data_IF_985876051570
#
_entry.id   IF_985876051570
#
_cell.length_a   1.000
_cell.length_b   1.000
_cell.length_c   1.000
_cell.angle_alpha   90.00
_cell.angle_beta   90.00
_cell.angle_gamma   90.00
#
_symmetry.space_group_name_H-M   'P 1'
#
loop_
_entity.id
_entity.type
_entity.pdbx_description
1 polymer ?
#
# COMPACT_ATOMS: atom_id res chain seq x y z
N UNK A 1 -1.41 61.22 -16.43
CA UNK A 1 -0.86 59.80 -16.96
C UNK A 1 -0.58 59.78 -18.24
N UNK A 2 0.72 59.09 -18.31
CA UNK A 2 1.15 58.50 -19.49
C UNK A 2 1.16 57.37 -19.28
N UNK A 3 0.40 56.33 -20.40
CA UNK A 3 -0.21 55.06 -20.69
C UNK A 3 1.48 54.39 -20.98
N UNK A 4 1.39 53.41 -20.02
CA UNK A 4 3.05 52.66 -20.92
C UNK A 4 2.69 51.21 -21.07
N UNK A 5 2.62 51.51 -22.78
CA UNK A 5 2.06 50.67 -23.54
C UNK A 5 3.18 49.00 -23.88
N UNK A 6 3.50 48.36 -23.18
CA UNK A 6 4.81 47.61 -23.07
C UNK A 6 4.13 46.27 -22.48
N UNK A 7 4.00 45.22 -23.17
CA UNK A 7 3.19 43.98 -23.11
C UNK A 7 4.17 43.50 -21.86
N UNK A 8 3.97 43.62 -20.50
CA UNK A 8 4.33 42.93 -19.45
C UNK A 8 3.63 42.05 -18.98
N UNK A 9 4.26 40.46 -18.70
CA UNK A 9 3.63 39.52 -18.50
C UNK A 9 2.90 39.33 -16.68
N UNK A 10 3.13 40.56 -16.27
CA UNK A 10 3.09 40.85 -14.88
C UNK A 10 2.58 42.56 -14.39
N UNK A 11 1.81 42.37 -13.43
CA UNK A 11 1.05 43.94 -13.17
C UNK A 11 2.35 44.93 -12.36
N UNK A 12 2.44 46.10 -13.21
CA UNK A 12 3.55 46.94 -12.95
C UNK A 12 2.66 48.33 -12.43
N UNK A 13 3.04 48.95 -11.52
CA UNK A 13 2.66 50.39 -11.29
C UNK A 13 4.60 50.98 -11.28
N UNK A 14 4.11 52.22 -11.39
CA UNK A 14 5.19 53.26 -11.20
C UNK A 14 4.37 54.55 -10.35
N UNK A 15 5.05 54.27 -9.53
CA UNK A 15 4.76 56.16 -8.70
C UNK A 15 5.53 56.85 -8.31
N UNK A 16 5.66 58.30 -7.61
CA UNK A 16 6.47 59.12 -7.44
C UNK A 16 6.58 58.79 -5.76
N UNK A 17 7.31 59.68 -5.14
CA UNK A 17 7.21 59.28 -3.49
C UNK A 17 6.24 59.55 -2.70
N UNK A 18 5.27 60.65 -2.94
CA UNK A 18 4.20 60.99 -2.48
C UNK A 18 2.72 59.69 -2.85
N UNK A 19 3.05 58.35 -3.34
CA UNK A 19 2.18 57.64 -3.88
C UNK A 19 1.72 57.71 -5.00
N UNK A 20 1.73 58.89 -5.37
CA UNK A 20 0.75 59.01 -6.90
C UNK A 20 1.49 58.20 -7.89
N UNK A 21 0.12 57.72 -8.47
CA UNK A 21 0.85 56.71 -9.76
C UNK A 21 0.80 57.19 -11.16
N UNK A 22 2.02 57.52 -11.25
CA UNK A 22 2.60 57.69 -12.76
C UNK A 22 2.03 57.54 -14.19
N UNK A 23 2.32 55.66 -14.20
CA UNK A 23 1.98 54.69 -15.15
C UNK A 23 1.77 53.35 -14.35
N UNK A 24 0.86 52.98 -15.49
CA UNK A 24 0.68 51.48 -14.89
C UNK A 24 0.66 50.39 -16.18
N UNK A 25 0.53 48.87 -15.93
CA UNK A 25 0.39 48.31 -16.56
C UNK A 25 -1.05 48.08 -17.36
N UNK A 26 -1.71 47.57 -18.29
CA UNK A 26 -3.12 46.63 -18.47
C UNK A 26 -3.14 45.39 -17.57
N UNK A 27 -2.39 45.07 -16.71
CA UNK A 27 -2.57 43.85 -16.10
C UNK A 27 -2.85 44.52 -15.10
N UNK A 28 -2.15 45.35 -14.57
CA UNK A 28 -2.54 46.13 -13.12
C UNK A 28 -3.71 46.74 -13.02
N UNK A 29 -4.23 47.29 -13.99
CA UNK A 29 -5.57 47.87 -14.42
C UNK A 29 -6.64 47.02 -13.82
N UNK A 30 -6.49 45.81 -14.51
CA UNK A 30 -7.20 44.42 -14.83
C UNK A 30 -7.33 44.15 -12.78
N UNK A 31 -6.63 43.85 -12.43
CA UNK A 31 -6.17 43.50 -11.13
C UNK A 31 -6.39 44.06 -9.85
N UNK A 32 -6.54 45.12 -9.80
CA UNK A 32 -6.41 46.69 -8.89
C UNK A 32 -7.63 47.79 -9.53
N UNK A 33 -7.84 48.64 -8.35
CA UNK A 33 -8.94 49.58 -8.27
C UNK A 33 -8.04 51.02 -8.46
N UNK A 34 -7.56 51.07 -9.74
CA UNK A 34 -6.44 52.70 -9.85
C UNK A 34 -7.28 53.96 -10.10
N UNK A 35 -8.32 53.87 -9.21
CA UNK A 35 -9.34 54.98 -9.71
C UNK A 35 -9.08 56.50 -9.17
N UNK A 36 -8.06 56.40 -8.10
CA UNK A 36 -8.31 57.51 -7.30
C UNK A 36 -6.62 57.63 -7.51
N UNK A 37 -5.82 57.22 -8.33
CA UNK A 37 -4.46 57.90 -8.68
C UNK A 37 -3.79 57.60 -7.48
N UNK A 38 -4.04 56.96 -6.31
CA UNK A 38 -3.00 57.10 -5.33
C UNK A 38 -2.48 55.54 -4.96
N UNK A 39 -1.00 55.06 -4.43
CA UNK A 39 -1.05 53.58 -4.22
C UNK A 39 -1.67 53.40 -2.94
N UNK A 40 -1.80 54.42 -2.04
CA UNK A 40 -2.99 54.01 -0.47
C UNK A 40 -3.76 53.40 -0.75
N UNK A 41 -4.51 53.68 -1.48
CA UNK A 41 -6.03 53.09 -2.14
C UNK A 41 -6.06 51.93 -2.23
N UNK A 42 -5.19 50.97 -2.91
CA UNK A 42 -5.06 50.30 -3.44
C UNK A 42 -3.95 48.77 -1.85
N UNK A 43 -3.81 49.54 -0.97
CA UNK A 43 -3.15 48.95 0.17
C UNK A 43 -3.66 48.97 1.39
N UNK A 44 -3.63 48.27 2.57
CA UNK A 44 -3.83 48.10 3.82
C UNK A 44 -3.16 48.79 4.67
N UNK A 45 -3.41 49.21 5.58
CA UNK A 45 -2.94 50.57 6.20
C UNK A 45 -1.57 49.40 7.17
N UNK A 46 -1.45 48.64 7.23
CA UNK A 46 0.02 48.35 7.32
C UNK A 46 0.69 48.40 6.48
N UNK A 47 0.62 47.60 5.31
CA UNK A 47 1.24 47.93 4.06
C UNK A 47 1.95 48.98 3.69
N UNK A 48 0.85 50.26 3.78
CA UNK A 48 1.58 51.16 3.54
C UNK A 48 2.39 51.88 4.55
N UNK A 49 2.62 51.79 6.02
CA UNK A 49 3.63 51.78 6.80
C UNK A 49 4.94 50.91 6.30
N UNK A 50 4.88 49.87 5.93
CA UNK A 50 5.89 48.88 5.25
C UNK A 50 6.85 50.02 3.90
N UNK A 51 5.72 50.32 2.96
CA UNK A 51 6.24 50.71 2.33
C UNK A 51 6.87 52.04 1.95
N UNK A 52 6.63 53.00 3.77
CA UNK A 52 7.32 54.01 3.61
C UNK A 52 8.40 53.47 4.45
N UNK A 53 8.43 52.43 5.25
CA UNK A 53 9.95 52.14 5.85
C UNK A 53 11.51 52.01 4.69
N UNK A 54 10.47 51.37 4.01
CA UNK A 54 11.21 51.25 2.59
C UNK A 54 11.76 52.68 1.07
N UNK A 55 11.57 53.62 1.82
CA UNK A 55 11.44 54.64 1.09
C UNK A 55 12.70 55.68 1.11
N UNK A 56 13.92 55.33 1.82
CA UNK A 56 14.75 55.75 1.51
C UNK A 56 16.23 54.55 1.44
N UNK A 57 15.71 53.83 0.58
CA UNK A 57 16.60 52.78 -0.11
C UNK A 57 17.29 53.22 -1.64
N UNK A 58 18.86 52.94 -1.29
CA UNK A 58 19.33 53.74 -2.20
C UNK A 58 19.02 53.56 -3.86
N UNK A 59 19.24 54.36 -4.33
CA UNK A 59 19.26 54.37 -6.51
C UNK A 59 19.60 52.76 -6.83
N UNK A 60 19.25 51.97 -7.26
CA UNK A 60 19.68 50.75 -8.24
C UNK A 60 19.31 49.55 -7.14
N UNK A 61 19.01 49.42 -5.99
CA UNK A 61 18.86 48.19 -4.96
C UNK A 61 17.16 47.97 -4.93
N UNK A 62 16.99 46.77 -5.07
CA UNK A 62 15.64 45.96 -5.86
C UNK A 62 15.22 45.85 -4.55
N UNK A 63 14.10 46.62 -3.99
CA UNK A 63 13.64 46.34 -2.26
C UNK A 63 12.39 44.80 -2.51
N UNK A 64 12.04 43.66 -1.98
CA UNK A 64 11.31 42.90 -1.80
C UNK A 64 10.21 43.00 -0.34
N UNK A 65 9.09 42.88 -0.51
CA UNK A 65 8.17 43.38 0.76
C UNK A 65 7.30 42.17 0.06
N UNK A 66 6.44 41.58 0.99
CA UNK A 66 5.51 41.42 0.97
C UNK A 66 3.70 42.03 1.46
N UNK A 67 2.98 42.54 0.42
CA UNK A 67 1.91 43.76 0.89
C UNK A 67 0.57 43.06 0.55
N UNK A 68 -0.49 43.26 1.62
CA UNK A 68 -1.64 42.82 1.55
C UNK A 68 -2.11 43.70 0.46
N UNK A 69 -3.09 43.66 -0.63
CA UNK A 69 -3.69 44.28 -1.41
C UNK A 69 -5.09 43.94 -1.70
N UNK A 70 -6.14 45.34 -1.94
CA UNK A 70 -7.25 45.33 -2.26
C UNK A 70 -7.27 44.92 -3.78
N UNK A 71 -7.49 43.90 -4.02
CA UNK A 71 -8.15 43.55 -5.39
C UNK A 71 -9.42 43.67 -6.04
N UNK A 72 -9.75 43.57 -6.98
CA UNK A 72 -11.44 43.75 -7.93
C UNK A 72 -11.57 42.57 -7.28
N UNK A 73 -10.96 41.42 -7.21
CA UNK A 73 -11.82 39.99 -7.35
C UNK A 73 -11.91 39.46 -5.58
N UNK A 74 -11.27 39.90 -5.08
CA UNK A 74 -10.45 39.51 -3.77
C UNK A 74 -10.18 40.64 -2.67
N UNK A 75 -11.02 40.76 -1.47
CA UNK A 75 -10.89 42.08 -0.82
C UNK A 75 -9.70 42.58 -0.41
N UNK A 76 -8.69 41.12 -0.19
CA UNK A 76 -7.39 41.38 0.53
C UNK A 76 -6.52 40.12 0.05
N UNK A 77 -5.89 40.39 -0.54
CA UNK A 77 -4.72 39.22 -1.46
C UNK A 77 -3.14 39.36 -1.10
N UNK A 78 -2.63 38.50 -0.81
CA UNK A 78 -1.23 38.61 -0.96
C UNK A 78 -0.36 38.81 -2.45
N UNK A 79 0.70 39.65 -1.97
CA UNK A 79 1.62 40.14 -3.15
C UNK A 79 2.97 39.94 -2.59
N UNK A 80 4.28 39.66 -3.69
CA UNK A 80 5.12 39.67 -3.38
C UNK A 80 5.37 40.94 -4.42
N UNK A 81 6.13 41.97 -4.16
CA UNK A 81 6.28 43.78 -4.34
C UNK A 81 7.87 43.59 -5.05
N UNK A 82 8.14 43.53 -6.18
CA UNK A 82 9.69 44.19 -6.13
C UNK A 82 9.69 45.53 -6.51
N UNK A 83 10.41 46.44 -5.84
CA UNK A 83 10.48 48.06 -5.71
C UNK A 83 11.66 48.18 -6.55
N UNK A 84 11.73 49.11 -7.33
CA UNK A 84 13.28 49.93 -7.78
C UNK A 84 13.13 50.86 -7.96
N UNK A 85 13.49 51.90 -7.45
CA UNK A 85 13.66 53.54 -7.46
C UNK A 85 14.34 54.24 -8.65
N UNK A 86 14.29 54.82 -9.62
CA UNK A 86 15.09 55.34 -10.81
C UNK A 86 15.53 56.36 -10.33
N UNK A 87 16.51 56.73 -11.29
CA UNK A 87 17.20 58.07 -11.19
C UNK A 87 16.42 59.37 -11.23
N UNK A 88 15.16 59.72 -11.51
CA UNK A 88 14.23 60.41 -11.31
C UNK A 88 12.87 60.36 -9.65
N UNK A 89 13.43 59.77 -9.04
CA UNK A 89 12.91 59.23 -7.39
C UNK A 89 11.76 58.74 -7.74
N UNK A 90 11.58 58.10 -9.08
CA UNK A 90 10.00 57.00 -8.81
C UNK A 90 10.50 55.70 -8.28
N UNK A 91 8.94 55.25 -8.02
CA UNK A 91 9.32 53.68 -7.65
C UNK A 91 8.65 53.02 -8.83
N UNK A 92 9.77 51.72 -9.25
CA UNK A 92 8.82 51.03 -10.45
C UNK A 92 8.41 49.47 -9.78
N UNK A 93 7.44 49.19 -9.66
CA UNK A 93 6.71 48.29 -8.95
C UNK A 93 6.65 47.07 -9.77
N UNK A 94 6.37 45.45 -9.30
CA UNK A 94 5.91 44.79 -10.20
C UNK A 94 5.45 43.81 -9.14
N UNK A 95 4.67 43.08 -9.07
CA UNK A 95 3.36 42.81 -8.23
C UNK A 95 3.32 41.19 -8.88
N UNK A 96 3.70 40.26 -7.81
CA UNK A 96 3.28 39.13 -8.06
C UNK A 96 2.49 38.14 -7.01
N UNK A 97 1.45 37.59 -7.58
CA UNK A 97 0.17 37.10 -6.12
C UNK A 97 1.41 35.72 -6.00
N UNK A 98 1.09 36.09 -4.43
CA UNK A 98 1.13 34.57 -3.64
C UNK A 98 0.28 34.00 -3.28
N UNK A 99 -0.29 32.50 -4.42
CA UNK A 99 -1.07 31.73 -3.72
C UNK A 99 -1.27 30.94 -2.86
N UNK A 100 -2.57 31.25 -1.64
CA UNK A 100 -2.76 30.49 -0.51
C UNK A 100 -2.80 28.77 -1.02
N UNK A 101 -3.17 28.73 -2.06
CA UNK A 101 -4.16 27.60 -2.79
C UNK A 101 -2.79 25.89 -2.67
N UNK A 102 -1.34 26.43 -2.11
CA UNK A 102 -0.68 25.10 -2.20
C UNK A 102 -0.59 24.65 -0.84
N UNK A 103 -0.78 25.53 0.41
CA UNK A 103 -1.34 25.10 1.61
C UNK A 103 -2.14 23.88 2.32
N UNK A 104 -3.46 24.21 1.80
CA UNK A 104 -4.06 23.64 1.89
C UNK A 104 -4.08 22.03 1.04
N UNK A 105 -3.76 21.65 -0.03
CA UNK A 105 -3.22 20.54 -1.37
C UNK A 105 -2.20 19.81 -0.29
N UNK A 106 -0.78 20.67 0.16
CA UNK A 106 -0.14 20.48 1.14
C UNK A 106 -0.43 19.34 2.25
N UNK A 107 -1.76 20.10 2.94
CA UNK A 107 -2.19 19.39 4.27
C UNK A 107 -3.19 18.28 3.73
N UNK A 108 -3.83 18.22 2.50
CA UNK A 108 -4.51 16.86 2.04
C UNK A 108 -3.85 16.07 1.85
N UNK A 109 -2.48 16.02 1.10
CA UNK A 109 -1.00 14.89 0.90
C UNK A 109 -1.15 14.47 2.28
N UNK A 110 -0.49 15.16 2.95
CA UNK A 110 0.03 14.92 4.43
C UNK A 110 -1.12 13.96 4.91
N UNK A 111 -2.34 14.32 4.89
CA UNK A 111 -3.59 13.25 5.02
C UNK A 111 -3.49 11.89 4.99
N UNK A 112 -3.69 12.27 3.50
CA UNK A 112 -3.37 10.66 2.75
C UNK A 112 -2.66 9.70 2.63
N UNK A 113 -1.55 10.36 2.94
CA UNK A 113 -0.38 9.69 3.13
C UNK A 113 0.01 9.30 4.72
N UNK A 114 -0.61 9.85 5.56
CA UNK A 114 -0.70 9.18 6.90
C UNK A 114 -1.80 8.04 6.76
N UNK A 115 -2.80 8.32 6.42
CA UNK A 115 -3.91 7.55 5.82
C UNK A 115 -3.52 5.92 5.46
N UNK A 116 -2.61 6.26 4.19
CA UNK A 116 -2.00 5.15 3.44
C UNK A 116 -1.34 4.34 4.18
N UNK A 117 -0.36 4.66 4.87
CA UNK A 117 0.55 4.29 5.78
C UNK A 117 0.14 3.77 7.15
N UNK A 118 -1.35 4.39 7.58
CA UNK A 118 -1.99 3.38 8.78
C UNK A 118 -2.98 2.42 7.86
N UNK A 119 -3.41 2.58 6.43
CA UNK A 119 -4.19 1.04 6.14
C UNK A 119 -2.79 0.51 5.65
N UNK A 120 -1.83 0.15 5.07
CA UNK A 120 -0.84 -0.41 4.65
C UNK A 120 -0.26 -1.24 6.23
N UNK A 121 -0.35 -0.51 7.25
CA UNK A 121 0.01 -1.06 8.23
C UNK A 121 -1.24 -2.23 8.72
N UNK A 122 -2.13 -1.85 8.70
CA UNK A 122 -3.52 -2.63 9.03
C UNK A 122 -3.78 -3.94 8.35
N UNK A 123 -2.88 -4.11 6.77
CA UNK A 123 -3.59 -4.41 5.51
C UNK A 123 -2.22 -5.91 6.00
N UNK A 124 -1.05 -5.32 6.37
CA UNK A 124 -0.13 -5.70 6.80
C UNK A 124 -0.46 -6.70 7.95
N UNK A 125 -0.67 -6.65 9.42
CA UNK A 125 -1.41 -7.14 10.12
C UNK A 125 -2.13 -8.29 10.23
N UNK A 126 -2.94 -7.95 9.25
CA UNK A 126 -4.19 -8.80 8.71
C UNK A 126 -3.72 -9.99 7.71
N UNK A 127 -2.81 -9.81 7.32
CA UNK A 127 -1.98 -10.64 6.33
C UNK A 127 -1.19 -11.78 6.85
N UNK A 128 -0.59 -11.44 8.24
CA UNK A 128 -0.33 -11.80 9.20
C UNK A 128 -1.16 -12.90 9.55
N UNK A 129 -1.82 -12.58 10.38
CA UNK A 129 -2.91 -13.20 10.93
C UNK A 129 -3.24 -13.87 9.84
N UNK A 130 -4.01 -13.85 8.63
CA UNK A 130 -4.44 -14.68 7.35
C UNK A 130 -3.59 -16.07 7.26
N UNK A 131 -2.30 -15.86 6.91
CA UNK A 131 -1.05 -16.72 7.16
C UNK A 131 -0.84 -18.09 8.39
N UNK A 132 -0.57 -17.31 9.70
CA UNK A 132 -0.98 -18.10 10.64
C UNK A 132 -2.26 -18.47 10.52
N UNK A 133 -3.69 -18.45 10.18
CA UNK A 133 -5.19 -19.10 10.24
C UNK A 133 -4.63 -20.22 9.41
N UNK A 134 -3.87 -19.87 8.22
CA UNK A 134 -3.81 -21.11 7.02
C UNK A 134 -2.72 -22.22 7.10
N UNK A 135 -1.47 -22.28 8.25
CA UNK A 135 -0.78 -22.62 8.76
C UNK A 135 -1.48 -23.56 9.82
N UNK A 136 -1.77 -23.00 10.49
CA UNK A 136 -2.92 -23.64 11.03
C UNK A 136 -4.42 -24.39 10.82
N UNK A 137 -4.48 -24.37 10.25
CA UNK A 137 -5.37 -25.13 9.32
C UNK A 137 -4.82 -26.17 8.38
N UNK A 138 -3.81 -25.86 8.07
CA UNK A 138 -2.92 -27.28 7.15
C UNK A 138 -1.96 -27.74 8.10
N UNK A 139 -2.17 -27.54 9.40
CA UNK A 139 -1.60 -29.02 10.75
C UNK A 139 -2.76 -29.52 10.91
N UNK A 140 -3.86 -28.70 11.19
CA UNK A 140 -5.19 -29.49 11.43
C UNK A 140 -5.53 -30.84 10.30
N UNK A 141 -5.62 -30.40 9.06
CA UNK A 141 -5.72 -31.25 7.88
C UNK A 141 -4.89 -32.49 7.53
N UNK A 142 -4.32 -32.96 8.47
CA UNK A 142 -3.62 -33.74 8.46
C UNK A 142 -3.12 -34.93 9.94
N UNK A 143 -4.37 -34.59 11.13
CA UNK A 143 -3.84 -34.75 12.16
C UNK A 143 -3.20 -36.18 12.23
N UNK A 144 -2.15 -36.27 13.26
CA UNK A 144 -1.51 -38.18 13.31
C UNK A 144 -2.82 -38.67 14.23
N UNK A 145 -3.17 -39.51 13.95
CA UNK A 145 -4.34 -40.41 15.18
C UNK A 145 -3.66 -41.66 15.57
N UNK A 146 -3.47 -41.96 16.94
CA UNK A 146 -3.25 -43.58 17.01
C UNK A 146 -4.70 -44.03 17.08
N UNK A 147 -4.80 -45.06 16.13
CA UNK A 147 -6.03 -46.43 16.63
C UNK A 147 -5.73 -47.57 17.24
N UNK A 148 -4.54 -47.76 17.47
CA UNK A 148 -3.57 -48.62 18.55
C UNK A 148 -2.63 -48.63 18.66
N UNK A 149 -1.68 -49.30 19.24
CA UNK A 149 -0.14 -49.20 19.43
C UNK A 149 0.61 -49.52 18.32
N UNK A 150 0.11 -50.67 17.74
CA UNK A 150 0.76 -50.79 15.96
C UNK A 150 -0.31 -50.06 14.27
N UNK A 151 -1.40 -49.51 14.97
CA UNK A 151 -1.73 -48.89 13.71
C UNK A 151 -2.76 -47.31 13.88
N UNK A 152 -1.62 -46.23 12.67
CA UNK A 152 -2.52 -44.35 13.00
C UNK A 152 -3.37 -44.24 11.74
N UNK A 153 -4.09 -43.16 11.97
CA UNK A 153 -4.96 -42.55 11.24
C UNK A 153 -4.31 -41.61 10.80
N UNK A 154 -4.52 -41.07 9.18
CA UNK A 154 -3.89 -40.05 8.84
C UNK A 154 -4.90 -39.57 8.03
N UNK A 155 -6.08 -38.43 8.48
CA UNK A 155 -7.00 -38.28 7.15
C UNK A 155 -6.56 -37.04 7.02
N UNK A 156 -6.22 -36.79 5.80
CA UNK A 156 -6.50 -35.36 4.27
C UNK A 156 -6.97 -34.94 4.00
N UNK A 157 -7.62 -34.00 4.65
CA UNK A 157 -8.97 -33.49 3.71
C UNK A 157 -8.72 -31.97 2.79
N UNK A 158 -9.43 -31.64 2.27
CA UNK A 158 -9.71 -30.96 0.81
C UNK A 158 -8.46 -30.86 -0.21
N UNK A 159 -7.89 -30.04 -0.48
CA UNK A 159 -7.16 -29.55 -2.28
C UNK A 159 -6.05 -30.23 -1.36
N UNK A 160 -5.32 -31.03 -2.57
CA UNK A 160 -3.98 -31.47 -2.20
C UNK A 160 -2.76 -30.66 -2.81
N UNK A 161 -2.01 -29.71 -2.14
CA UNK A 161 -0.95 -28.77 -2.69
C UNK A 161 0.37 -29.39 -2.23
N UNK A 162 1.03 -28.66 -2.93
CA UNK A 162 2.56 -28.96 -2.22
C UNK A 162 2.76 -28.45 -0.81
N UNK A 163 2.44 -27.01 -0.28
CA UNK A 163 2.72 -26.69 0.88
C UNK A 163 1.85 -27.76 1.75
N UNK A 164 0.52 -27.65 1.44
CA UNK A 164 0.11 -28.76 2.42
C UNK A 164 0.31 -30.16 2.88
N UNK A 165 1.40 -30.78 1.59
CA UNK A 165 1.87 -31.80 1.96
C UNK A 165 3.18 -31.73 2.83
N UNK A 166 4.20 -30.62 1.90
CA UNK A 166 5.22 -30.33 2.89
C UNK A 166 4.66 -30.24 4.62
N UNK A 167 3.85 -29.45 5.15
CA UNK A 167 3.34 -29.03 6.30
C UNK A 167 2.81 -30.53 7.40
N UNK A 168 2.37 -31.62 6.50
CA UNK A 168 1.45 -33.10 7.05
C UNK A 168 2.93 -34.12 6.82
N UNK A 169 4.00 -34.28 6.22
CA UNK A 169 4.98 -34.41 5.34
C UNK A 169 6.42 -34.28 7.26
N UNK A 170 5.99 -33.39 7.40
CA UNK A 170 6.93 -32.99 8.43
C UNK A 170 6.23 -33.36 10.10
N UNK A 171 5.06 -33.45 10.00
CA UNK A 171 4.19 -33.57 11.15
C UNK A 171 4.27 -35.30 11.14
N UNK A 172 3.92 -35.66 10.10
CA UNK A 172 4.14 -37.05 10.26
C UNK A 172 5.52 -37.87 10.47
N UNK A 173 6.21 -37.30 9.72
CA UNK A 173 7.59 -37.85 9.73
C UNK A 173 8.02 -38.02 11.39
N UNK A 174 8.00 -36.88 11.87
CA UNK A 174 8.18 -36.20 13.45
C UNK A 174 7.40 -37.30 14.20
N UNK A 175 6.07 -37.52 14.13
CA UNK A 175 4.97 -38.88 14.98
C UNK A 175 5.38 -40.20 14.77
N UNK A 176 5.96 -40.43 13.68
CA UNK A 176 6.31 -41.95 13.11
C UNK A 176 7.16 -42.44 13.68
N UNK A 177 8.60 -41.41 14.16
CA UNK A 177 9.80 -41.36 14.60
C UNK A 177 9.63 -41.85 16.35
N UNK A 178 8.71 -41.49 17.03
CA UNK A 178 8.36 -41.47 18.20
C UNK A 178 7.92 -42.74 18.61
N UNK A 179 6.70 -43.72 17.80
CA UNK A 179 6.09 -44.76 17.84
C UNK A 179 6.38 -45.78 16.45
N UNK A 180 7.01 -46.51 16.69
CA UNK A 180 7.22 -47.89 15.98
C UNK A 180 5.04 -48.17 15.53
N UNK A 181 4.73 -47.94 14.46
CA UNK A 181 3.40 -48.50 13.78
C UNK A 181 3.86 -49.18 12.22
N UNK A 182 3.18 -50.53 12.85
CA UNK A 182 3.03 -51.90 11.39
C UNK A 182 2.21 -51.30 11.09
N UNK A 183 0.86 -50.46 10.87
CA UNK A 183 0.15 -49.48 9.65
C UNK A 183 -0.19 -48.56 9.85
N UNK A 184 0.47 -47.82 8.91
CA UNK A 184 -0.50 -46.48 8.47
C UNK A 184 -1.34 -46.18 7.51
N UNK A 185 -2.39 -45.49 7.80
CA UNK A 185 -3.32 -45.54 7.41
C UNK A 185 -3.63 -44.23 6.43
N UNK A 186 -4.01 -43.58 5.48
CA UNK A 186 -4.21 -42.41 4.74
C UNK A 186 -5.50 -41.92 4.52
N UNK A 187 -6.16 -41.60 4.81
CA UNK A 187 -7.37 -41.82 4.54
C UNK A 187 -7.68 -39.94 3.41
N UNK A 188 -8.35 -40.63 2.21
CA UNK A 188 -8.15 -39.57 0.87
C UNK A 188 -9.89 -39.24 1.16
N UNK A 189 -10.99 -39.73 1.78
CA UNK A 189 -11.97 -39.33 1.42
C UNK A 189 -12.89 -38.37 1.59
N UNK A 190 -12.08 -37.32 2.48
CA UNK A 190 -12.07 -35.67 2.30
C UNK A 190 -11.57 -34.84 0.89
N UNK A 191 -10.43 -35.70 0.24
CA UNK A 191 -9.93 -35.14 -0.72
C UNK A 191 -10.59 -34.41 -2.03
N UNK A 192 -10.51 -33.32 -2.14
CA UNK A 192 -10.78 -32.56 -3.68
C UNK A 192 -9.89 -32.66 -4.83
N UNK A 193 -9.42 -31.68 -5.20
CA UNK A 193 -8.29 -31.14 -6.25
C UNK A 193 -6.85 -31.63 -6.06
N UNK A 194 -6.06 -31.53 -6.77
CA UNK A 194 -4.75 -32.37 -6.26
C UNK A 194 -4.10 -31.49 -7.96
N UNK A 195 -2.77 -31.18 -7.20
CA UNK A 195 -1.79 -30.57 -8.14
C UNK A 195 -0.94 -31.58 -8.52
N UNK A 196 -0.16 -31.40 -9.44
CA UNK A 196 1.00 -32.11 -9.74
C UNK A 196 2.23 -32.58 -8.89
N UNK A 197 2.52 -31.49 -8.75
CA UNK A 197 3.87 -30.87 -7.04
C UNK A 197 3.43 -31.39 -5.75
N UNK A 198 1.86 -31.37 -5.54
CA UNK A 198 1.48 -32.31 -4.02
C UNK A 198 1.32 -33.59 -4.32
N UNK A 199 0.76 -34.63 -5.67
CA UNK A 199 1.44 -35.72 -5.68
C UNK A 199 2.83 -35.79 -5.58
N UNK A 200 3.62 -35.13 -6.00
CA UNK A 200 5.33 -35.79 -5.77
C UNK A 200 5.66 -35.55 -5.04
N UNK A 201 5.00 -34.63 -3.75
CA UNK A 201 5.69 -34.57 -2.29
C UNK A 201 4.70 -35.57 -1.58
N UNK A 202 3.43 -36.12 -1.91
CA UNK A 202 2.73 -37.02 -1.29
C UNK A 202 3.60 -38.47 -1.91
N UNK A 203 3.68 -38.72 -3.15
CA UNK A 203 4.42 -39.93 -3.33
C UNK A 203 5.94 -39.87 -2.51
N UNK A 204 6.74 -39.18 -2.21
CA UNK A 204 8.06 -38.97 -1.84
C UNK A 204 7.52 -39.05 -0.10
N UNK A 205 6.31 -38.72 0.47
CA UNK A 205 6.18 -39.26 1.76
C UNK A 205 6.27 -40.61 1.67
N UNK A 206 5.26 -40.98 1.35
CA UNK A 206 4.93 -42.34 1.11
C UNK A 206 6.48 -43.47 0.84
N UNK A 207 6.99 -43.08 -0.24
CA UNK A 207 8.37 -43.61 0.26
C UNK A 207 9.15 -43.56 1.37
N UNK A 208 9.62 -42.40 1.88
CA UNK A 208 10.21 -42.26 2.77
C UNK A 208 9.89 -42.77 4.23
N UNK A 209 8.47 -43.10 4.46
CA UNK A 209 7.88 -43.67 5.48
C UNK A 209 7.77 -45.51 5.00
N UNK A 210 8.17 -45.51 4.12
CA UNK A 210 8.26 -46.88 3.93
C UNK A 210 9.39 -47.38 4.64
N UNK A 211 10.64 -46.48 3.47
CA UNK A 211 11.66 -46.99 4.05
C UNK A 211 12.25 -46.54 5.67
N UNK A 212 11.95 -45.87 6.16
CA UNK A 212 12.65 -45.53 7.67
C UNK A 212 11.56 -46.54 8.64
N UNK A 213 10.05 -47.06 8.56
CA UNK A 213 9.59 -47.54 9.33
C UNK A 213 9.37 -49.15 8.41
N UNK A 214 9.45 -49.39 8.00
CA UNK A 214 8.92 -50.97 6.80
C UNK A 214 7.39 -51.16 7.63
N UNK A 215 6.51 -49.91 7.92
CA UNK A 215 5.32 -50.26 7.71
C UNK A 215 4.28 -49.91 6.37
N UNK A 216 3.49 -50.77 6.91
CA UNK A 216 2.60 -51.51 5.60
C UNK A 216 1.53 -49.95 5.77
N UNK A 217 1.99 -49.58 4.93
CA UNK A 217 1.17 -48.04 4.15
C UNK A 217 -0.07 -48.11 3.38
N UNK A 218 -1.18 -48.05 4.09
CA UNK A 218 -2.71 -47.88 3.05
C UNK A 218 -3.41 -46.91 3.34
N UNK A 219 -4.05 -46.54 1.44
CA UNK A 219 -4.76 -45.30 1.41
C UNK A 219 -6.03 -45.88 1.36
N UNK A 220 -6.87 -45.37 2.17
CA UNK A 220 -8.72 -45.82 1.97
C UNK A 220 -9.03 -44.62 1.09
N UNK A 221 -10.05 -44.80 1.04
CA UNK A 221 -11.69 -43.63 0.39
C UNK A 221 -11.43 -42.88 -0.59
N UNK A 222 -10.13 -43.80 -1.42
CA UNK A 222 -9.32 -42.96 -3.06
C UNK A 222 -10.98 -42.86 -3.87
N UNK A 223 -11.08 -41.81 -4.44
CA UNK A 223 -12.29 -41.53 -5.31
C UNK A 223 -11.41 -42.21 -6.74
N UNK A 224 -12.27 -42.54 -7.21
CA UNK A 224 -12.16 -43.56 -8.91
C UNK A 224 -10.79 -42.29 -10.09
N UNK A 225 -11.27 -41.15 -9.86
CA UNK A 225 -10.58 -40.07 -10.11
C UNK A 225 -9.07 -40.04 -9.32
N UNK A 226 -9.35 -39.57 -8.30
CA UNK A 226 -7.72 -39.90 -7.63
C UNK A 226 -6.95 -41.09 -7.84
N UNK A 227 -7.19 -42.71 -7.67
CA UNK A 227 -7.03 -43.27 -8.24
C UNK A 227 -5.80 -43.34 -9.67
N UNK A 228 -6.81 -42.84 -10.52
CA UNK A 228 -6.24 -42.90 -11.65
C UNK A 228 -5.48 -42.11 -11.93
N UNK A 229 -5.15 -41.17 -11.04
CA UNK A 229 -4.17 -39.86 -10.69
C UNK A 229 -2.60 -40.40 -10.23
N UNK A 230 -2.56 -41.29 -9.01
CA UNK A 230 -1.89 -42.00 -8.17
C UNK A 230 -1.05 -42.80 -8.73
N UNK A 231 -2.12 -43.53 -9.16
CA UNK A 231 -1.44 -44.72 -10.72
C UNK A 231 -0.23 -44.43 -11.97
N UNK A 232 -0.54 -43.20 -12.29
CA UNK A 232 0.45 -42.36 -13.25
C UNK A 232 2.12 -42.36 -12.16
N UNK A 233 1.73 -42.28 -11.58
CA UNK A 233 2.88 -41.84 -10.40
C UNK A 233 3.33 -43.55 -9.75
N UNK A 234 3.08 -44.56 -9.96
CA UNK A 234 3.77 -45.97 -9.67
C UNK A 234 3.73 -46.18 -8.05
N UNK A 235 2.93 -45.93 -7.22
CA UNK A 235 2.53 -45.68 -6.18
C UNK A 235 1.93 -47.13 -5.66
N UNK A 236 1.37 -47.89 -6.40
CA UNK A 236 1.44 -49.31 -6.19
C UNK A 236 2.31 -50.19 -5.86
N UNK A 237 3.44 -49.72 -5.95
CA UNK A 237 4.84 -50.34 -5.44
C UNK A 237 4.97 -49.95 -3.80
N UNK A 238 4.57 -49.02 -3.45
CA UNK A 238 4.92 -48.48 -2.13
C UNK A 238 3.48 -48.68 -1.12
N UNK A 239 2.39 -48.82 -1.31
CA UNK A 239 0.99 -48.47 -0.27
C UNK A 239 0.08 -49.80 -1.13
N UNK A 240 -0.64 -50.07 -0.04
CA UNK A 240 -1.57 -51.05 -0.09
C UNK A 240 -3.29 -50.25 -0.27
N UNK A 241 -4.01 -50.17 -1.26
CA UNK A 241 -5.22 -49.46 -0.90
C UNK A 241 -6.56 -50.33 -0.50
N UNK A 242 -7.36 -49.75 0.24
CA UNK A 242 -8.56 -50.49 0.87
C UNK A 242 -9.77 -49.43 0.64
N UNK A 243 -10.72 -50.01 0.44
CA UNK A 243 -12.03 -49.02 0.07
C UNK A 243 -12.50 -48.08 1.33
N UNK A 244 -12.36 -48.68 2.54
CA UNK A 244 -12.68 -47.34 3.66
C UNK A 244 -12.03 -48.10 5.05
N UNK A 245 -11.91 -47.15 5.89
CA UNK A 245 -11.39 -47.30 6.96
C UNK A 245 -12.55 -48.24 7.85
N UNK A 246 -13.55 -49.13 8.07
CA UNK A 246 -14.73 -49.74 8.19
C UNK A 246 -14.42 -51.18 7.55
N UNK A 247 -13.58 -51.37 6.73
CA UNK A 247 -13.44 -52.41 6.06
C UNK A 247 -12.25 -52.90 6.69
N UNK A 248 -10.62 -51.57 6.66
CA UNK A 248 -9.65 -52.20 7.35
C UNK A 248 -9.68 -52.92 8.78
N UNK A 249 -10.72 -51.97 9.60
CA UNK A 249 -11.12 -51.89 10.77
C UNK A 249 -11.89 -53.73 11.25
N UNK A 250 -12.85 -53.77 10.45
CA UNK A 250 -13.44 -55.21 10.02
C UNK A 250 -12.47 -56.59 10.20
N UNK A 251 -10.99 -56.32 9.69
CA UNK A 251 -10.87 -58.07 9.43
C UNK A 251 -9.54 -57.40 11.41
N UNK A 252 -9.51 -56.96 11.94
CA UNK A 252 -9.32 -56.52 13.57
C UNK A 252 -10.66 -56.49 14.24
N UNK A 253 -11.91 -56.21 13.86
CA UNK A 253 -12.42 -56.43 15.16
C UNK A 253 -13.51 -57.86 15.21
N UNK A 254 -13.11 -58.82 14.45
CA UNK A 254 -13.58 -60.25 14.41
C UNK A 254 -12.59 -61.53 14.58
N UNK A 255 -11.58 -61.09 15.77
CA UNK A 255 -11.19 -61.80 16.43
C UNK A 255 -11.61 -61.53 17.65
#
# INVERSE_FOLDING_TARGET
MQYFDHPLPLAFLKADRNGEILSYSTLARENFELSEGNLKGILDEESVIKLLQYSWVPEFDSVRLELNMKTKNEPIALFEVHILWDSNDHANMIFLPKDSSNEGLLQKLMEMQKRLASTDFELLEKKEELEQVLIRLNELSGPFIPLSETMCLIPIFGDITEEKMNIISESCLKAVFTVEYEEILFDLTAVGKIEARGIEKFTQLMKTLNFMTGSVIKLIGIKPNLAKMLNKYKLDEWVQTDQSLKQVLSKYLIR
#
